data_IF_966907694647
#
_entry.id   IF_966907694647
#
_cell.length_a   1.000
_cell.length_b   1.000
_cell.length_c   1.000
_cell.angle_alpha   90.00
_cell.angle_beta   90.00
_cell.angle_gamma   90.00
#
_symmetry.space_group_name_H-M   'P 1'
#
loop_
_entity.id
_entity.type
_entity.pdbx_description
1 polymer ?
#
# COMPACT_ATOMS: atom_id res chain seq x y z
N UNK A 1 17.62 -4.84 -15.14
CA UNK A 1 16.87 -5.22 -13.99
C UNK A 1 17.20 -4.22 -13.01
N UNK A 2 16.15 -2.78 -12.55
CA UNK A 2 16.17 -2.25 -11.46
C UNK A 2 15.96 -2.49 -10.56
N UNK A 3 16.18 -2.67 -9.28
CA UNK A 3 15.76 -2.63 -8.04
C UNK A 3 14.75 -1.68 -7.54
N UNK A 4 13.82 -2.34 -6.84
CA UNK A 4 12.64 -1.79 -6.47
C UNK A 4 13.15 -0.74 -6.04
N UNK A 5 13.92 -1.25 -4.54
CA UNK A 5 14.38 0.16 -3.56
C UNK A 5 14.48 1.01 -4.09
N UNK A 6 15.47 1.19 -5.72
CA UNK A 6 16.08 2.23 -6.10
C UNK A 6 14.90 3.17 -7.11
N UNK A 7 14.05 2.39 -7.38
CA UNK A 7 12.54 2.97 -8.23
C UNK A 7 11.65 3.86 -7.40
N UNK A 8 11.54 2.81 -6.09
CA UNK A 8 10.43 3.66 -5.22
C UNK A 8 10.99 4.75 -4.52
N UNK A 9 12.69 4.78 -4.22
CA UNK A 9 13.38 5.93 -4.16
C UNK A 9 13.21 7.34 -4.94
N UNK A 10 13.25 7.10 -5.93
CA UNK A 10 13.13 7.86 -7.64
C UNK A 10 11.60 8.21 -7.72
N UNK A 11 10.72 7.30 -7.68
CA UNK A 11 9.66 7.61 -7.85
C UNK A 11 8.51 7.93 -6.77
N UNK A 12 8.94 7.85 -5.57
CA UNK A 12 7.85 7.74 -4.91
C UNK A 12 8.56 8.48 -3.26
N UNK A 13 9.54 9.60 -3.34
CA UNK A 13 10.10 10.17 -2.11
C UNK A 13 10.01 10.03 -0.79
N UNK A 14 8.42 10.45 -0.75
CA UNK A 14 8.13 11.15 0.03
C UNK A 14 7.15 10.08 0.98
N UNK A 15 7.23 8.77 0.36
CA UNK A 15 6.69 7.15 1.25
C UNK A 15 8.50 6.65 1.19
N UNK A 16 8.33 6.13 2.83
CA UNK A 16 9.67 5.71 3.30
C UNK A 16 9.37 4.19 2.52
N UNK A 17 10.51 4.02 2.04
CA UNK A 17 10.55 2.83 1.27
C UNK A 17 10.50 1.65 1.65
N UNK A 18 10.24 1.50 2.87
CA UNK A 18 9.89 -0.15 3.56
C UNK A 18 8.00 -0.04 3.35
N UNK A 19 7.90 1.26 3.37
CA UNK A 19 5.99 1.16 3.68
C UNK A 19 5.78 1.07 2.10
N UNK A 20 6.43 1.98 1.06
CA UNK A 20 5.98 1.62 -0.25
C UNK A 20 6.62 -0.14 -0.93
N UNK A 21 7.36 -0.77 -0.26
CA UNK A 21 7.33 -1.65 -0.46
C UNK A 21 6.24 -2.95 0.22
N UNK A 22 6.45 -2.36 1.74
CA UNK A 22 4.79 -2.87 1.62
C UNK A 22 3.89 -3.10 1.52
N UNK A 23 3.02 -2.12 0.54
CA UNK A 23 2.46 -1.50 -0.07
C UNK A 23 2.27 -2.72 -1.37
N UNK A 24 3.04 -2.19 -2.10
CA UNK A 24 3.39 -2.85 -3.23
C UNK A 24 3.54 -4.59 -3.17
N UNK A 25 4.60 -5.06 -2.33
CA UNK A 25 4.03 -6.55 -1.87
C UNK A 25 2.12 -7.15 -1.43
N UNK A 26 2.11 -5.99 -0.61
CA UNK A 26 0.66 -6.83 -0.39
C UNK A 26 -0.49 -6.31 -1.55
N UNK A 27 -0.09 -5.35 -2.63
CA UNK A 27 -0.98 -5.09 -3.88
C UNK A 27 -1.01 -6.06 -4.61
N UNK A 28 0.28 -6.14 -5.20
CA UNK A 28 0.71 -7.42 -6.71
C UNK A 28 1.55 -7.71 -6.45
N UNK A 29 2.04 -8.18 -5.59
CA UNK A 29 3.21 -9.03 -5.46
C UNK A 29 4.68 -8.55 -6.24
N UNK A 30 4.92 -7.26 -6.49
CA UNK A 30 5.84 -6.41 -7.02
C UNK A 30 5.24 -6.82 -8.79
N UNK A 31 4.30 -7.28 -8.89
CA UNK A 31 3.99 -7.26 -10.54
C UNK A 31 3.49 -6.42 -11.48
N UNK A 32 4.27 -5.28 -12.02
CA UNK A 32 3.89 -4.21 -12.82
C UNK A 32 3.24 -4.10 -13.58
N UNK A 33 2.48 -5.28 -14.17
CA UNK A 33 1.20 -5.80 -14.99
C UNK A 33 0.12 -6.50 -14.12
N UNK A 34 -0.44 -6.16 -12.96
CA UNK A 34 -1.04 -6.74 -12.16
C UNK A 34 -2.38 -5.76 -12.35
N UNK A 35 -3.82 -6.86 -12.91
CA UNK A 35 -5.11 -6.06 -12.57
C UNK A 35 -5.66 -6.99 -11.79
N UNK A 36 -6.36 -5.72 -11.16
CA UNK A 36 -7.29 -6.46 -10.13
C UNK A 36 -8.66 -5.83 -10.54
N UNK A 37 -9.92 -6.04 -10.63
CA UNK A 37 -11.33 -6.19 -10.89
C UNK A 37 -12.03 -6.17 -9.74
N UNK A 38 -12.73 -5.02 -9.59
CA UNK A 38 -13.56 -4.84 -8.35
C UNK A 38 -15.27 -5.44 -8.57
N UNK A 39 -15.39 -6.00 -7.45
CA UNK A 39 -16.19 -6.75 -7.13
C UNK A 39 -17.02 -7.85 -8.42
N UNK A 40 -15.66 -8.08 -8.75
CA UNK A 40 -15.76 -9.31 -9.71
C UNK A 40 -14.73 -10.37 -8.89
N UNK A 41 -14.93 -11.67 -9.39
CA UNK A 41 -13.66 -12.65 -9.77
C UNK A 41 -12.55 -12.20 -10.27
N UNK A 42 -11.47 -12.75 -9.77
CA UNK A 42 -10.35 -12.25 -9.95
C UNK A 42 -10.23 -12.31 -11.79
N UNK A 43 -9.03 -12.11 -12.36
CA UNK A 43 -8.58 -12.67 -14.19
C UNK A 43 -8.48 -13.69 -13.82
N UNK A 44 -8.60 -14.83 -14.44
CA UNK A 44 -8.06 -16.22 -14.74
C UNK A 44 -6.68 -15.95 -15.59
N UNK A 45 -6.28 -15.39 -15.83
CA UNK A 45 -4.75 -15.03 -16.04
C UNK A 45 -4.51 -13.68 -15.99
N UNK A 46 -2.94 -13.19 -15.37
CA UNK A 46 -2.55 -11.89 -15.45
C UNK A 46 -1.91 -11.70 -16.72
N UNK A 47 -2.06 -10.29 -16.95
CA UNK A 47 -1.07 -9.98 -18.20
C UNK A 47 0.41 -10.28 -17.91
N UNK A 48 0.97 -10.88 -18.79
CA UNK A 48 2.74 -10.89 -18.62
C UNK A 48 3.29 -9.90 -19.66
N UNK A 49 2.89 -9.09 -20.38
CA UNK A 49 3.41 -7.88 -21.17
C UNK A 49 2.68 -6.54 -20.87
N UNK A 50 3.46 -5.43 -21.80
CA UNK A 50 2.72 -4.35 -21.27
C UNK A 50 1.52 -3.78 -22.11
N UNK A 51 1.56 -4.63 -23.31
CA UNK A 51 0.55 -4.92 -24.49
C UNK A 51 -0.50 -5.51 -24.02
N UNK A 52 -0.38 -6.35 -23.62
CA UNK A 52 -1.34 -7.25 -22.98
C UNK A 52 -2.21 -6.31 -21.87
N UNK A 53 -1.67 -5.86 -21.12
CA UNK A 53 -2.06 -5.30 -19.85
C UNK A 53 -3.03 -4.25 -20.31
N UNK A 54 -2.39 -3.18 -20.76
CA UNK A 54 -2.94 -2.46 -21.37
C UNK A 54 -4.31 -2.58 -22.19
N UNK A 55 -4.14 -3.49 -22.74
CA UNK A 55 -5.21 -3.67 -24.08
C UNK A 55 -6.54 -4.21 -22.98
N UNK A 56 -5.86 -5.40 -22.21
CA UNK A 56 -6.96 -5.86 -21.15
C UNK A 56 -7.68 -4.75 -20.20
N UNK A 57 -6.97 -3.90 -19.84
CA UNK A 57 -7.40 -2.58 -18.89
C UNK A 57 -8.31 -1.94 -19.37
N UNK A 58 -8.22 -1.34 -20.79
CA UNK A 58 -9.10 -0.57 -22.57
C UNK A 58 -10.22 -1.46 -22.23
N UNK A 59 -9.78 -2.61 -22.43
CA UNK A 59 -11.56 -3.43 -22.91
C UNK A 59 -12.03 -3.50 -21.18
N UNK A 60 -11.78 -3.37 -20.29
CA UNK A 60 -12.21 -3.74 -18.88
C UNK A 60 -12.69 -2.25 -18.79
N UNK A 61 -11.99 -1.38 -18.91
CA UNK A 61 -12.30 -0.11 -18.61
C UNK A 61 -13.74 -0.10 -19.74
N UNK A 62 -14.17 0.05 -21.07
CA UNK A 62 -14.95 -0.12 -21.74
C UNK A 62 -16.27 -0.57 -21.83
N UNK A 63 -16.11 -1.49 -20.81
CA UNK A 63 -16.98 -2.60 -19.91
C UNK A 63 -17.68 -1.86 -19.24
N UNK A 64 -16.97 -0.19 -18.76
CA UNK A 64 -18.05 -0.41 -17.33
C UNK A 64 -17.23 -1.04 -16.11
N UNK A 65 -15.67 -1.33 -16.16
CA UNK A 65 -15.70 -2.13 -14.82
C UNK A 65 -14.74 -1.05 -14.38
N UNK A 66 -14.38 -1.13 -13.02
CA UNK A 66 -13.40 -0.58 -11.74
C UNK A 66 -12.74 -1.20 -11.60
N UNK A 67 -11.58 -1.13 -12.10
CA UNK A 67 -10.35 -2.03 -11.83
C UNK A 67 -9.04 -1.14 -10.98
N UNK A 68 -8.23 -2.08 -10.40
CA UNK A 68 -7.33 -1.89 -10.37
C UNK A 68 -5.74 -2.02 -10.75
N UNK A 69 -4.99 -1.22 -11.08
CA UNK A 69 -3.62 -1.37 -12.05
C UNK A 69 -2.46 -0.85 -11.51
N UNK A 70 -1.39 -2.33 -11.57
CA UNK A 70 0.40 -2.47 -11.82
C UNK A 70 0.46 -2.37 -10.13
N UNK A 71 1.70 -2.43 -10.01
CA UNK A 71 2.44 -2.26 -9.28
C UNK A 71 1.60 -1.91 -7.56
N UNK A 72 1.26 -0.83 -7.44
CA UNK A 72 0.40 0.04 -6.18
C UNK A 72 -1.41 -0.79 -6.03
N UNK A 73 -1.79 -1.21 -7.27
CA UNK A 73 -2.94 -1.36 -7.61
C UNK A 73 -4.16 -0.39 -7.37
N UNK A 74 -3.29 0.93 -8.55
CA UNK A 74 -4.10 1.92 -8.41
C UNK A 74 -5.17 1.66 -8.95
N UNK A 75 -6.32 1.90 -8.13
CA UNK A 75 -7.82 2.14 -8.81
C UNK A 75 -8.01 3.29 -10.13
N UNK A 76 -8.86 2.75 -11.00
CA UNK A 76 -9.14 3.30 -12.28
C UNK A 76 -10.03 4.50 -11.82
N UNK A 77 -10.98 4.93 -10.90
CA UNK A 77 -11.79 5.80 -10.13
C UNK A 77 -10.82 6.92 -10.42
N UNK A 78 -9.46 6.81 -10.05
CA UNK A 78 -8.49 8.21 -9.59
C UNK A 78 -8.15 8.47 -10.85
N UNK A 79 -8.00 7.78 -11.77
CA UNK A 79 -7.50 8.48 -12.97
C UNK A 79 -7.29 9.73 -13.28
N UNK A 80 -9.13 9.94 -13.70
CA UNK A 80 -9.61 11.25 -14.16
C UNK A 80 -8.92 12.64 -12.85
N UNK A 81 -8.88 12.64 -11.63
CA UNK A 81 -8.09 12.63 -10.65
C UNK A 81 -6.86 13.16 -11.01
N UNK A 82 -6.08 12.20 -11.36
CA UNK A 82 -4.80 12.44 -11.32
C UNK A 82 -4.08 12.37 -12.90
N UNK A 83 -4.98 12.55 -13.54
CA UNK A 83 -4.58 13.11 -15.05
C UNK A 83 -4.43 12.10 -15.80
N UNK A 84 -4.03 10.49 -15.24
CA UNK A 84 -3.60 9.36 -15.80
C UNK A 84 -4.29 8.97 -17.30
N UNK A 85 -3.62 8.36 -18.24
CA UNK A 85 -4.40 7.56 -18.93
C UNK A 85 -3.70 5.89 -18.46
N UNK A 86 -4.48 5.04 -19.47
CA UNK A 86 -3.93 3.34 -18.91
C UNK A 86 -2.86 3.36 -19.31
N UNK A 87 -2.52 3.93 -20.40
CA UNK A 87 -0.58 3.32 -20.81
C UNK A 87 -0.06 3.91 -19.63
N UNK A 88 -0.10 4.85 -19.35
CA UNK A 88 0.85 6.06 -17.89
C UNK A 88 0.24 5.08 -16.89
N UNK A 89 -0.51 4.45 -16.48
CA UNK A 89 -0.71 4.28 -15.01
C UNK A 89 0.17 2.74 -15.19
N UNK A 90 0.67 1.43 -16.18
CA UNK A 90 1.50 0.57 -16.47
C UNK A 90 2.80 1.06 -16.35
N UNK A 91 3.44 2.33 -16.17
CA UNK A 91 4.99 2.45 -16.20
C UNK A 91 4.97 3.36 -14.35
N UNK A 92 5.86 1.90 -14.33
CA UNK A 92 6.12 1.81 -12.72
C UNK A 92 6.76 3.20 -11.69
N UNK A 93 7.12 4.14 -12.85
CA UNK A 93 7.47 5.27 -11.51
C UNK A 93 6.22 6.29 -11.73
N UNK A 94 5.71 6.40 -12.93
CA UNK A 94 4.09 6.87 -12.76
C UNK A 94 3.19 6.21 -11.63
N UNK A 95 2.77 4.74 -11.81
CA UNK A 95 2.52 3.92 -11.01
C UNK A 95 2.87 4.19 -9.24
N UNK A 96 4.10 4.40 -8.59
CA UNK A 96 4.62 4.57 -7.57
C UNK A 96 4.16 5.70 -7.03
N UNK A 97 4.32 6.78 -7.98
CA UNK A 97 4.35 8.66 -7.84
C UNK A 97 2.67 8.54 -7.39
N UNK A 98 1.69 8.12 -8.31
CA UNK A 98 0.34 7.83 -7.80
C UNK A 98 0.06 7.54 -6.86
N UNK A 99 0.91 6.19 -6.41
CA UNK A 99 0.28 5.70 -4.93
C UNK A 99 1.10 6.42 -3.80
N UNK A 100 2.07 7.35 -3.75
CA UNK A 100 2.48 8.26 -3.07
C UNK A 100 1.24 9.33 -2.88
N UNK A 101 0.92 9.88 -3.97
CA UNK A 101 -0.18 10.75 -3.75
C UNK A 101 -1.23 10.09 -3.35
N UNK A 102 -2.01 9.00 -2.89
CA UNK A 102 -3.04 8.86 -2.63
C UNK A 102 -2.60 8.52 -1.41
N UNK A 103 -1.68 7.93 -1.17
CA UNK A 103 -1.02 7.32 0.68
C UNK A 103 -1.00 8.81 1.07
N UNK A 104 -0.38 9.58 0.55
CA UNK A 104 0.16 11.35 1.56
C UNK A 104 -1.40 11.87 1.61
N UNK A 105 -2.66 11.76 0.67
CA UNK A 105 -3.62 12.46 1.11
C UNK A 105 -4.48 11.58 2.05
N UNK A 106 -4.38 10.15 1.88
CA UNK A 106 -4.99 9.70 3.17
C UNK A 106 -3.84 9.93 4.62
N UNK A 107 -2.57 10.31 4.90
CA UNK A 107 -2.07 10.02 5.87
C UNK A 107 -2.23 11.77 6.20
N UNK A 108 -2.75 12.35 5.48
CA UNK A 108 -2.91 13.80 5.75
C UNK A 108 -4.59 13.98 6.33
N UNK A 109 -5.20 13.47 5.88
CA UNK A 109 -6.65 13.15 6.76
C UNK A 109 -6.78 12.60 7.62
N UNK A 110 -5.84 11.61 8.05
CA UNK A 110 -5.88 10.90 9.17
C UNK A 110 -5.54 11.99 10.71
N UNK A 111 -5.99 12.05 12.01
CA UNK A 111 -5.97 12.80 13.15
C UNK A 111 -4.36 12.07 13.52
N UNK A 112 -3.59 12.99 13.70
CA UNK A 112 -2.12 12.81 13.78
C UNK A 112 -1.36 11.85 12.87
N UNK A 113 -2.00 12.03 11.86
CA UNK A 113 -0.80 11.62 10.84
C UNK A 113 -0.53 9.94 11.02
N UNK A 114 -1.65 8.61 11.59
CA UNK A 114 -1.45 7.84 11.34
C UNK A 114 -1.22 7.06 10.55
N UNK A 115 -0.34 5.77 10.44
CA UNK A 115 0.12 5.05 9.07
C UNK A 115 -0.86 4.02 9.01
N UNK A 116 -1.53 3.59 9.86
CA UNK A 116 -2.49 2.87 9.98
C UNK A 116 -3.67 2.85 9.76
N UNK A 117 -4.18 4.26 10.01
CA UNK A 117 -5.26 4.58 9.55
C UNK A 117 -5.67 5.16 7.90
N UNK A 118 -3.69 5.45 7.21
CA UNK A 118 -3.56 6.15 6.17
C UNK A 118 -3.53 4.21 5.26
N UNK A 119 -2.53 3.75 5.74
CA UNK A 119 -3.49 2.17 5.11
C UNK A 119 -4.90 1.84 4.87
N UNK A 120 -5.16 2.06 6.01
CA UNK A 120 -6.49 1.31 5.97
C UNK A 120 -7.64 2.16 4.60
N UNK A 121 -7.16 3.63 4.73
CA UNK A 121 -7.96 4.51 3.26
C UNK A 121 -7.47 4.03 2.43
N UNK A 122 -6.02 4.17 2.37
CA UNK A 122 -5.62 3.70 1.09
C UNK A 122 -6.53 2.21 0.29
N UNK A 123 -6.85 1.46 0.86
CA UNK A 123 -7.46 0.23 1.05
C UNK A 123 -8.62 0.28 0.40
N UNK A 124 -9.81 1.09 1.22
CA UNK A 124 -11.12 1.46 1.45
C UNK A 124 -11.65 2.73 1.26
N UNK A 125 -10.85 3.62 1.43
CA UNK A 125 -11.31 5.13 1.16
C UNK A 125 -11.63 5.83 3.12
N UNK A 126 -11.31 4.60 3.41
CA UNK A 126 -11.66 5.35 5.05
C UNK A 126 -10.94 4.71 6.05
N UNK A 127 -10.53 5.73 7.43
CA UNK A 127 -9.36 5.18 8.28
C UNK A 127 -10.38 3.95 8.81
N UNK A 128 -10.97 2.91 8.59
CA UNK A 128 -11.42 1.98 9.60
C UNK A 128 -11.77 0.44 8.96
N UNK A 129 -11.93 0.89 8.04
CA UNK A 129 -12.48 -0.62 7.03
C UNK A 129 -11.24 -1.90 6.57
N UNK A 130 -9.88 -0.74 6.71
CA UNK A 130 -8.98 -1.68 5.70
C UNK A 130 -8.11 -2.70 7.41
N UNK A 131 -9.23 -2.14 8.92
CA UNK A 131 -8.50 -3.17 10.11
C UNK A 131 -9.40 -4.07 9.72
N UNK A 132 -10.58 -3.66 9.74
CA UNK A 132 -11.88 -4.50 9.63
C UNK A 132 -11.32 -6.75 8.75
N UNK A 133 -11.08 -5.74 7.21
CA UNK A 133 -10.94 -6.60 6.23
C UNK A 133 -9.38 -7.49 6.28
N UNK A 134 -8.52 -7.02 7.76
CA UNK A 134 -7.59 -7.25 7.82
C UNK A 134 -6.05 -7.28 6.87
N UNK A 135 -6.49 -5.76 5.37
CA UNK A 135 -5.76 -4.97 4.83
C UNK A 135 -4.28 -4.63 5.30
N UNK A 136 -4.45 -3.85 6.97
CA UNK A 136 -3.77 -3.07 7.78
C UNK A 136 -2.81 -4.22 8.19
N UNK A 137 -3.18 -5.54 9.16
CA UNK A 137 -2.47 -6.15 9.01
C UNK A 137 -1.52 -6.95 8.65
N UNK A 138 -2.31 -7.20 7.10
CA UNK A 138 -1.56 -7.73 6.01
C UNK A 138 -0.05 -6.61 5.40
N UNK A 139 -0.42 -5.27 5.47
CA UNK A 139 0.30 -4.27 5.10
C UNK A 139 1.95 -4.19 6.38
N UNK A 140 1.27 -4.39 7.57
CA UNK A 140 2.24 -4.06 8.51
C UNK A 140 3.08 -5.42 9.39
N UNK A 141 2.86 -6.87 8.52
CA UNK A 141 3.58 -7.55 8.70
C UNK A 141 4.48 -7.71 7.48
N UNK A 142 4.26 -7.22 6.23
CA UNK A 142 4.76 -6.80 5.04
C UNK A 142 6.31 -5.48 5.44
N UNK A 143 5.82 -4.38 6.27
CA UNK A 143 6.56 -3.64 6.53
C UNK A 143 7.33 -4.24 8.10
N UNK A 144 7.01 -4.57 9.05
CA UNK A 144 7.57 -5.63 9.73
C UNK A 144 9.04 -6.47 8.92
N UNK A 145 8.59 -6.81 7.99
CA UNK A 145 9.52 -7.92 7.14
C UNK A 145 10.49 -6.79 6.19
N UNK A 146 10.35 -6.00 5.68
CA UNK A 146 11.27 -4.87 5.29
C UNK A 146 11.89 -4.25 5.93
N UNK A 147 11.67 -3.75 7.20
CA UNK A 147 12.29 -2.69 8.16
C UNK A 147 13.12 -3.27 8.73
N UNK A 148 12.92 -5.03 9.00
CA UNK A 148 14.11 -6.10 9.28
C UNK A 148 15.57 -6.07 8.52
N UNK A 149 15.65 -5.59 7.30
CA UNK A 149 16.86 -5.62 6.50
C UNK A 149 15.99 -6.70 5.32
N UNK A 150 15.27 -6.71 5.11
CA UNK A 150 14.65 -7.33 3.90
C UNK A 150 14.56 -7.40 2.18
N UNK A 151 14.82 -5.80 2.25
CA UNK A 151 14.50 -5.19 0.73
C UNK A 151 16.32 -5.75 0.06
N UNK A 152 17.02 -6.41 0.49
CA UNK A 152 18.51 -6.93 -0.45
C UNK A 152 18.14 -7.61 -1.00
N UNK A 153 17.36 -8.63 -1.47
CA UNK A 153 17.22 -9.65 -2.47
C UNK A 153 15.67 -9.39 -3.33
N UNK A 154 15.44 -8.31 -3.79
CA UNK A 154 13.81 -8.46 -4.28
C UNK A 154 14.80 -7.81 -5.88
N UNK A 155 15.02 -8.66 -7.07
CA UNK A 155 15.12 -8.80 -8.12
C UNK A 155 13.46 -8.26 -9.02
N UNK A 156 13.20 -6.92 -8.94
CA UNK A 156 12.02 -6.77 -9.89
C UNK A 156 12.73 -7.17 -10.86
N UNK A 157 11.93 -8.20 -11.95
CA UNK A 157 12.26 -8.68 -13.21
C UNK A 157 11.52 -7.49 -14.06
N UNK A 158 11.99 -6.53 -14.06
CA UNK A 158 11.38 -5.19 -15.12
C UNK A 158 11.88 -5.27 -16.50
N UNK A 159 12.09 -5.41 -17.84
CA UNK A 159 11.83 -4.83 -18.78
C UNK A 159 11.29 -3.41 -19.55
N UNK A 160 11.77 -2.26 -19.19
CA UNK A 160 10.71 -1.03 -20.01
C UNK A 160 10.48 -1.56 -20.83
N UNK A 161 8.92 -1.26 -21.70
CA UNK A 161 8.65 -1.32 -23.23
C UNK A 161 9.06 0.10 -23.81
N UNK A 162 9.97 0.60 -24.26
CA UNK A 162 10.14 1.69 -24.53
C UNK A 162 10.89 2.81 -24.16
N UNK A 163 11.58 3.81 -24.16
CA UNK A 163 12.24 4.97 -23.04
C UNK A 163 11.03 5.17 -22.33
N UNK A 164 11.74 5.62 -20.60
CA UNK A 164 10.89 6.15 -19.75
C UNK A 164 10.61 7.35 -20.64
N UNK A 165 9.46 7.90 -20.52
CA UNK A 165 9.94 9.57 -20.06
C UNK A 165 10.91 9.59 -19.36
N UNK A 166 11.40 11.06 -19.65
CA UNK A 166 12.43 11.14 -19.65
C UNK A 166 12.20 11.70 -18.01
N UNK A 167 13.25 11.88 -16.79
CA UNK A 167 12.54 12.41 -15.43
C UNK A 167 12.44 13.88 -15.76
N UNK A 168 13.09 14.48 -16.71
CA UNK A 168 12.21 16.01 -16.98
C UNK A 168 10.72 16.35 -17.61
N UNK A 169 10.46 15.63 -18.34
CA UNK A 169 8.84 15.47 -18.91
C UNK A 169 8.23 14.72 -17.50
N UNK A 170 8.77 13.52 -16.70
CA UNK A 170 7.77 13.02 -16.16
C UNK A 170 7.45 14.33 -14.53
N UNK A 171 8.32 14.77 -14.44
CA UNK A 171 8.72 16.03 -13.27
C UNK A 171 7.65 17.32 -13.90
N UNK A 172 8.29 17.24 -15.06
CA UNK A 172 6.93 18.83 -15.80
C UNK A 172 5.50 18.33 -15.40
N UNK A 173 5.11 17.21 -15.79
CA UNK A 173 3.58 16.51 -15.67
C UNK A 173 3.40 16.52 -14.59
N UNK A 174 3.78 16.13 -13.44
CA UNK A 174 3.29 16.60 -11.84
C UNK A 174 3.58 18.02 -11.71
N UNK A 175 4.79 18.68 -12.31
CA UNK A 175 4.18 20.04 -11.81
C UNK A 175 3.51 21.06 -12.15
N UNK A 176 3.19 20.58 -13.21
CA UNK A 176 1.97 21.29 -14.34
C UNK A 176 0.70 20.91 -14.17
N UNK A 177 0.61 20.18 -13.23
CA UNK A 177 -1.06 19.14 -13.49
C UNK A 177 -1.26 19.16 -12.07
N UNK A 178 -0.63 19.41 -10.59
CA UNK A 178 -0.45 19.02 -9.19
C UNK A 178 -0.99 20.51 -8.71
N UNK A 179 -2.19 20.82 -8.38
CA UNK A 179 -2.59 22.01 -7.34
C UNK A 179 -1.61 21.07 -6.14
N UNK A 180 -0.55 21.35 -6.20
CA UNK A 180 0.29 21.01 -4.75
C UNK A 180 -0.29 22.07 -3.79
N UNK A 181 -0.82 21.91 -2.63
CA UNK A 181 -0.55 22.63 -1.70
C UNK A 181 0.88 22.41 -1.02
N UNK A 182 1.06 24.42 -1.20
CA UNK A 182 2.49 24.87 -0.60
C UNK A 182 3.18 23.85 0.22
N UNK A 183 4.69 23.35 0.07
CA UNK A 183 5.61 23.00 0.47
C UNK A 183 6.27 23.42 1.32
N UNK A 184 5.55 24.66 1.99
CA UNK A 184 6.68 25.65 3.23
C UNK A 184 6.17 24.82 4.81
N UNK A 185 5.57 23.40 4.72
CA UNK A 185 5.22 22.95 5.99
C UNK A 185 6.32 22.14 6.36
N UNK A 186 6.74 20.86 5.59
CA UNK A 186 7.54 20.01 5.49
C UNK A 186 9.04 20.40 5.94
N UNK A 187 8.79 20.45 7.56
CA UNK A 187 10.74 20.21 8.00
C UNK A 187 10.52 19.09 8.32
N UNK A 188 11.59 18.33 8.04
CA UNK A 188 12.30 17.42 8.14
C UNK A 188 12.06 17.50 10.04
N UNK A 189 11.51 16.27 9.94
CA UNK A 189 10.95 15.68 11.52
C UNK A 189 12.03 14.14 11.17
N UNK A 190 13.12 14.15 11.79
CA UNK A 190 14.29 13.15 12.06
C UNK A 190 13.61 12.69 13.25
N UNK A 191 12.48 11.33 13.22
CA UNK A 191 11.79 10.86 14.42
C UNK A 191 11.06 9.78 13.68
N UNK A 192 12.06 8.97 13.71
CA UNK A 192 11.86 7.67 13.05
C UNK A 192 12.93 6.76 14.30
N UNK A 193 13.54 7.10 15.48
CA UNK A 193 13.82 6.52 16.61
C UNK A 193 13.09 6.65 17.79
N UNK A 194 12.83 5.08 17.99
CA UNK A 194 12.26 4.60 19.41
C UNK A 194 10.94 4.52 19.40
N UNK A 195 10.42 3.49 18.68
CA UNK A 195 9.36 2.35 18.79
C UNK A 195 10.08 1.81 20.08
N UNK A 196 9.62 1.42 21.39
CA UNK A 196 10.00 0.59 22.23
C UNK A 196 10.09 -0.89 21.81
N UNK A 197 11.14 -1.37 21.71
CA UNK A 197 11.16 -3.39 22.15
C UNK A 197 10.45 -3.76 23.28
N UNK A 198 9.41 -4.39 23.19
CA UNK A 198 8.53 -5.29 23.87
C UNK A 198 9.46 -6.62 24.28
N UNK A 199 10.54 -6.00 25.33
CA UNK A 199 11.98 -7.38 25.70
C UNK A 199 10.78 -8.20 26.31
N UNK A 200 11.12 -9.12 25.97
CA UNK A 200 10.66 -10.68 26.92
C UNK A 200 11.05 -10.56 28.53
N UNK A 201 9.83 -10.72 28.85
CA UNK A 201 9.78 -10.57 30.56
C UNK A 201 10.81 -11.61 31.22
N UNK A 202 11.98 -11.47 31.67
CA UNK A 202 12.12 -12.87 32.67
C UNK A 202 11.43 -13.87 33.32
N UNK A 203 11.11 -14.79 33.80
CA UNK A 203 10.05 -15.47 34.62
C UNK A 203 10.70 -14.83 36.27
N UNK A 204 9.72 -14.79 36.55
CA UNK A 204 10.26 -14.16 38.18
C UNK A 204 8.90 -14.90 39.00
N UNK A 205 9.63 -15.94 39.70
CA UNK A 205 9.05 -16.84 41.15
C UNK A 205 8.02 -16.06 41.50
N UNK A 206 7.04 -16.35 41.68
CA UNK A 206 6.02 -16.06 42.96
C UNK A 206 5.14 -16.88 43.46
N UNK A 207 5.80 -17.07 45.14
CA UNK A 207 5.53 -18.20 45.93
C UNK A 207 3.87 -17.89 46.41
N UNK A 208 3.28 -18.88 46.85
CA UNK A 208 2.17 -19.08 48.00
C UNK A 208 0.27 -19.02 46.97
N UNK A 209 -0.02 -19.85 46.81
CA UNK A 209 -1.47 -20.08 47.36
C UNK A 209 -2.76 -19.19 47.42
N UNK A 210 -3.84 -20.01 46.57
CA UNK A 210 -4.78 -20.40 46.73
C UNK A 210 -5.95 -20.81 46.12
N UNK A 211 -6.35 -21.95 45.36
CA UNK A 211 -7.90 -22.78 45.19
C UNK A 211 -8.31 -21.97 44.11
N UNK A 212 -8.19 -22.91 43.19
CA UNK A 212 -9.26 -22.80 42.05
C UNK A 212 -9.91 -23.89 41.87
N UNK A 213 -10.84 -23.40 42.59
CA UNK A 213 -12.70 -24.75 42.47
C UNK A 213 -13.84 -23.98 42.73
N UNK A 214 -13.99 -22.56 42.52
CA UNK A 214 -15.45 -22.01 42.54
C UNK A 214 -16.00 -21.20 41.58
N UNK A 215 -16.01 -21.08 40.23
CA UNK A 215 -16.81 -20.23 39.36
C UNK A 215 -16.94 -21.07 37.92
N UNK A 216 -16.91 -22.01 37.60
CA UNK A 216 -17.97 -22.49 36.28
C UNK A 216 -19.21 -23.07 36.24
N UNK A 217 -19.83 -22.91 37.30
CA UNK A 217 -21.26 -23.49 37.78
C UNK A 217 -22.30 -22.26 37.68
N UNK A 218 -22.34 -21.27 37.08
CA UNK A 218 -23.42 -20.39 36.89
C UNK A 218 -23.15 -19.53 35.27
N UNK A 219 -23.73 -20.49 34.54
CA UNK A 219 -24.10 -19.58 33.07
C UNK A 219 -24.47 -20.59 31.89
N UNK A 220 -25.76 -21.49 32.42
CA UNK A 220 -27.13 -22.08 31.95
C UNK A 220 -28.08 -21.96 32.35
N UNK A 221 -28.74 -20.81 32.23
CA UNK A 221 -30.29 -20.58 32.02
C UNK A 221 -30.76 -19.18 31.64
N UNK A 222 -31.77 -18.73 30.45
CA UNK A 222 -32.47 -17.97 29.91
C UNK A 222 -32.26 -17.41 29.08
N UNK A 223 -32.50 -17.90 27.88
CA UNK A 223 -33.75 -18.07 26.95
C UNK A 223 -34.60 -16.32 27.04
N UNK A 224 -34.91 -16.20 25.58
CA UNK A 224 -36.14 -15.04 25.26
C UNK A 224 -36.30 -14.14 25.49
N UNK A 225 -35.92 -12.97 24.58
CA UNK A 225 -36.42 -12.43 23.54
C UNK A 225 -36.05 -11.87 22.19
#
# INVERSE_FOLDING_TARGET
>A
MIDFVVLAQQCAPQVDVNIASAIVNSESSFNPFAIGVNRAAGLKKQPTSYEEAVSMAKKLISQGRNIDVGFAQINSANFKRLNLSVEQVFDPCTNLSAMQFIFNDCRNRAKGKDIYKAMSCYNTGNHSSGFRNGYVAKVSRNLNYFANGSLNTMPVKFNPPSPPMNSSEQLAYFATNADMPNSSGYTENTELQSLPVVEKRPSFFLTNGTDFKEKEKSLKSSMIF
#
